data_IF_620719009681
#
_entry.id   IF_620719009681
#
_cell.length_a   1.000
_cell.length_b   1.000
_cell.length_c   1.000
_cell.angle_alpha   90.00
_cell.angle_beta   90.00
_cell.angle_gamma   90.00
#
_symmetry.space_group_name_H-M   'P 1'
#
loop_
_entity.id
_entity.type
_entity.pdbx_description
1 polymer ?
#
# COMPACT_ATOMS: atom_id res chain seq x y z
N UNK A 1 15.46 42.94 85.49
CA UNK A 1 15.23 42.76 83.89
C UNK A 1 16.26 42.62 82.91
N UNK A 2 16.28 42.43 81.75
CA UNK A 2 17.43 41.76 80.71
C UNK A 2 18.88 42.34 80.91
N UNK A 3 18.60 43.42 80.89
CA UNK A 3 19.18 44.31 80.98
C UNK A 3 20.20 44.14 82.65
N UNK A 4 19.80 44.11 83.58
CA UNK A 4 20.61 43.48 85.19
C UNK A 4 20.85 42.57 85.03
N UNK A 5 20.80 41.29 83.95
CA UNK A 5 21.48 40.29 84.24
C UNK A 5 22.04 40.36 82.99
N UNK A 6 22.56 40.71 81.87
CA UNK A 6 23.60 40.95 81.21
C UNK A 6 24.59 41.99 81.40
N UNK A 7 24.55 43.07 82.29
CA UNK A 7 25.18 44.37 82.43
C UNK A 7 25.58 44.68 84.04
N UNK A 8 24.99 44.21 85.10
CA UNK A 8 24.99 44.27 86.40
C UNK A 8 26.36 43.83 86.82
N UNK A 9 27.35 44.42 87.29
CA UNK A 9 28.89 44.15 87.65
C UNK A 9 29.44 43.35 86.71
N UNK A 10 29.31 43.84 85.46
CA UNK A 10 30.10 43.25 84.14
C UNK A 10 31.31 43.81 83.91
N UNK A 11 32.42 43.98 83.31
CA UNK A 11 33.41 44.93 83.20
C UNK A 11 33.01 45.08 81.77
N UNK A 12 33.22 46.20 81.46
CA UNK A 12 32.83 47.16 80.31
C UNK A 12 33.67 46.26 79.07
N UNK A 13 34.94 45.49 78.89
CA UNK A 13 34.97 44.59 77.87
C UNK A 13 34.02 43.77 77.88
N UNK A 14 33.08 43.06 78.74
CA UNK A 14 32.65 42.02 78.54
C UNK A 14 30.99 42.64 78.16
N UNK A 15 30.88 43.93 78.81
CA UNK A 15 29.74 44.55 78.36
C UNK A 15 29.64 44.66 76.91
N UNK A 16 30.81 45.57 76.21
CA UNK A 16 30.92 45.40 74.97
C UNK A 16 30.75 44.42 73.83
N UNK A 17 31.42 43.22 74.53
CA UNK A 17 31.15 42.14 73.71
C UNK A 17 29.95 41.47 73.37
N UNK A 18 29.26 41.76 74.71
CA UNK A 18 27.31 41.49 74.60
C UNK A 18 26.92 41.82 74.00
N UNK A 19 27.14 43.60 73.34
CA UNK A 19 26.40 44.25 72.46
C UNK A 19 26.68 44.38 70.98
N UNK A 20 28.19 43.41 70.86
CA UNK A 20 28.79 43.15 69.64
C UNK A 20 28.62 41.90 69.39
N UNK A 21 28.00 40.96 70.35
CA UNK A 21 27.01 39.77 69.92
C UNK A 21 25.83 40.06 69.37
N UNK A 22 25.31 41.05 70.55
CA UNK A 22 23.54 41.67 69.82
C UNK A 22 23.89 42.11 68.31
N UNK A 23 24.99 42.65 67.95
CA UNK A 23 24.72 43.10 66.53
C UNK A 23 25.39 42.44 65.72
N UNK A 24 25.81 41.46 65.65
CA UNK A 24 25.80 39.94 65.16
C UNK A 24 24.41 39.33 65.18
N UNK A 25 24.04 38.72 66.09
CA UNK A 25 22.42 38.26 65.90
C UNK A 25 21.61 39.30 65.25
N UNK A 26 21.27 40.69 65.18
CA UNK A 26 20.50 41.14 64.85
C UNK A 26 20.93 40.92 63.03
N UNK A 27 22.30 41.16 62.65
CA UNK A 27 22.66 41.12 61.21
C UNK A 27 22.51 39.36 60.76
N UNK A 28 22.27 38.46 61.86
CA UNK A 28 22.35 37.28 60.81
C UNK A 28 20.65 37.00 61.09
N UNK A 29 19.72 37.77 61.88
CA UNK A 29 18.32 37.61 61.79
C UNK A 29 17.87 38.38 60.11
N UNK A 30 18.62 39.63 60.22
CA UNK A 30 18.37 40.10 58.81
C UNK A 30 19.19 39.37 57.54
N UNK A 31 19.64 38.47 57.86
CA UNK A 31 19.93 38.16 56.93
C UNK A 31 19.26 36.66 56.23
N UNK A 32 18.73 36.03 57.78
CA UNK A 32 17.92 35.07 57.15
C UNK A 32 16.61 35.44 57.08
N UNK A 33 16.08 36.58 57.39
CA UNK A 33 15.01 37.13 56.75
C UNK A 33 14.88 37.52 55.44
N UNK A 34 16.06 37.70 54.80
CA UNK A 34 16.01 38.35 53.15
C UNK A 34 16.36 37.21 52.76
N UNK A 35 16.96 36.00 52.99
CA UNK A 35 16.83 34.63 52.61
C UNK A 35 15.39 34.07 52.35
N UNK A 36 14.95 34.08 53.64
CA UNK A 36 13.29 33.52 53.64
C UNK A 36 12.91 34.14 52.58
N UNK A 37 12.63 35.36 52.42
CA UNK A 37 11.98 36.43 51.73
C UNK A 37 12.07 36.24 50.17
N UNK A 38 13.65 36.07 49.94
CA UNK A 38 14.06 35.63 48.59
C UNK A 38 13.75 34.19 48.02
N UNK A 39 13.94 33.37 49.00
CA UNK A 39 13.34 31.79 48.60
C UNK A 39 11.71 32.37 48.13
N UNK A 40 11.03 32.74 49.25
CA UNK A 40 9.57 33.23 48.77
C UNK A 40 9.18 34.06 47.67
N UNK A 41 10.77 34.56 46.44
CA UNK A 41 10.00 35.56 45.99
C UNK A 41 10.51 34.34 44.50
N UNK A 42 11.91 33.80 44.59
CA UNK A 42 12.43 32.80 43.66
C UNK A 42 11.48 31.27 43.94
N UNK A 43 9.92 31.71 44.78
CA UNK A 43 8.97 30.31 44.61
C UNK A 43 8.00 31.00 43.66
N UNK A 44 8.11 32.17 43.07
CA UNK A 44 7.75 33.30 41.56
C UNK A 44 7.79 32.53 40.09
N UNK A 45 9.14 31.93 40.25
CA UNK A 45 9.72 30.55 38.94
C UNK A 45 8.42 29.17 38.85
N UNK A 46 8.25 28.75 37.81
CA UNK A 46 7.95 27.34 37.45
C UNK A 46 7.88 26.52 38.02
N UNK A 47 6.95 26.07 38.89
CA UNK A 47 7.49 24.50 39.68
C UNK A 47 6.75 24.02 39.07
N UNK A 48 7.61 23.11 38.74
CA UNK A 48 7.27 22.00 38.18
C UNK A 48 7.44 20.74 39.03
N UNK A 49 6.27 19.74 39.23
CA UNK A 49 6.36 18.49 40.85
C UNK A 49 6.76 17.42 39.34
N UNK A 50 6.48 17.05 38.30
CA UNK A 50 6.81 16.43 37.28
C UNK A 50 7.23 16.21 36.28
N UNK A 51 8.21 15.57 36.40
CA UNK A 51 9.20 14.90 34.98
C UNK A 51 8.81 13.92 34.36
N UNK A 52 8.58 13.95 32.74
CA UNK A 52 8.12 12.84 32.21
C UNK A 52 9.14 12.89 30.89
N UNK A 53 9.49 11.60 30.16
CA UNK A 53 10.36 12.01 29.01
C UNK A 53 9.33 11.68 27.73
N UNK A 54 9.60 12.60 26.91
CA UNK A 54 9.03 13.15 25.32
C UNK A 54 9.33 12.26 24.20
N UNK A 55 8.84 11.83 23.74
CA UNK A 55 9.52 10.75 22.17
C UNK A 55 8.79 11.54 21.26
N UNK A 56 9.21 12.10 19.98
CA UNK A 56 8.97 12.80 19.37
C UNK A 56 9.37 12.17 18.32
N UNK A 57 8.79 11.05 17.16
CA UNK A 57 9.36 10.94 16.68
C UNK A 57 8.90 11.48 14.74
N UNK A 58 10.58 11.64 13.83
CA UNK A 58 10.21 12.26 12.55
C UNK A 58 8.89 12.03 11.91
N UNK A 59 8.44 10.73 12.36
CA UNK A 59 7.70 9.81 11.21
C UNK A 59 7.39 8.42 12.02
N UNK A 60 6.07 8.05 12.62
CA UNK A 60 5.55 7.25 13.18
C UNK A 60 5.61 5.69 12.07
N UNK A 61 6.00 5.92 10.95
CA UNK A 61 5.81 4.81 10.02
C UNK A 61 6.83 4.92 9.17
N UNK A 62 7.66 3.83 9.64
CA UNK A 62 8.97 3.28 8.55
C UNK A 62 8.97 1.66 7.88
N UNK A 63 9.55 2.18 6.79
CA UNK A 63 9.65 0.35 5.70
C UNK A 63 10.88 -0.10 6.79
N UNK A 64 10.73 -1.72 5.70
CA UNK A 64 11.93 -1.88 6.17
C UNK A 64 13.32 -1.96 5.22
N UNK A 65 14.17 -1.72 6.00
CA UNK A 65 15.25 -1.11 5.60
C UNK A 65 15.44 0.59 6.09
N UNK A 66 14.52 1.11 6.12
CA UNK A 66 14.59 2.25 6.40
C UNK A 66 15.00 2.92 7.68
N UNK A 67 15.58 4.12 7.95
CA UNK A 67 16.10 5.06 9.17
C UNK A 67 14.91 5.45 10.00
N UNK A 68 14.60 5.22 11.47
CA UNK A 68 14.03 5.42 12.42
C UNK A 68 14.68 6.45 13.04
N UNK A 69 13.98 7.95 13.38
CA UNK A 69 14.58 9.16 14.16
C UNK A 69 13.19 9.33 14.85
N UNK A 70 13.82 9.94 15.74
CA UNK A 70 13.07 10.78 16.80
C UNK A 70 14.01 11.36 18.22
N UNK A 71 13.38 12.46 17.88
CA UNK A 71 13.81 13.09 19.16
C UNK A 71 13.26 13.28 20.75
N UNK A 72 14.32 13.03 21.64
CA UNK A 72 13.86 12.80 23.06
C UNK A 72 14.79 13.64 23.52
N UNK A 73 13.78 14.26 24.94
CA UNK A 73 13.67 15.16 25.36
C UNK A 73 12.64 15.20 27.06
N UNK A 74 12.97 15.92 28.10
CA UNK A 74 12.17 15.95 29.28
C UNK A 74 11.54 16.74 29.18
N UNK A 75 10.20 16.30 29.63
CA UNK A 75 8.90 17.53 29.59
C UNK A 75 9.06 17.80 31.22
N UNK A 76 8.47 18.95 31.77
CA UNK A 76 9.17 19.34 33.02
C UNK A 76 6.96 20.25 33.09
N UNK A 77 6.51 19.62 34.56
CA UNK A 77 4.69 19.79 34.22
C UNK A 77 4.48 20.07 35.61
N UNK A 78 3.21 20.76 35.92
CA UNK A 78 2.54 21.07 37.31
C UNK A 78 1.48 19.97 37.12
N UNK A 79 1.21 18.92 37.96
CA UNK A 79 0.21 18.62 38.34
C UNK A 79 -1.22 18.97 38.79
N UNK A 80 -0.86 20.03 39.50
CA UNK A 80 -1.18 21.11 40.73
C UNK A 80 -2.32 22.24 39.69
N UNK A 81 -1.65 22.77 38.97
CA UNK A 81 -2.08 23.83 38.02
C UNK A 81 -1.71 23.39 36.86
N UNK A 82 -3.35 22.54 35.95
CA UNK A 82 -3.10 22.06 34.88
C UNK A 82 -3.43 23.59 33.75
N UNK A 83 -3.04 22.86 32.49
CA UNK A 83 -2.90 24.36 31.47
C UNK A 83 -4.15 24.12 31.01
N UNK A 84 -4.83 25.38 30.64
CA UNK A 84 -6.31 25.00 29.30
C UNK A 84 -5.45 24.95 28.27
N UNK A 85 -5.95 23.81 27.48
CA UNK A 85 -5.33 23.43 25.71
C UNK A 85 -6.44 23.86 24.96
N UNK A 86 -6.50 24.17 23.97
CA UNK A 86 -7.52 24.98 23.08
C UNK A 86 -7.29 24.37 21.36
N UNK A 87 -7.97 23.92 20.59
CA UNK A 87 -7.57 23.51 19.07
C UNK A 87 -8.50 24.29 18.69
N UNK A 88 -8.18 24.50 17.37
CA UNK A 88 -9.01 25.13 16.27
C UNK A 88 -10.07 24.35 15.52
N UNK A 89 -11.52 24.78 15.72
CA UNK A 89 -12.59 24.00 15.13
C UNK A 89 -12.29 24.23 13.47
N UNK A 90 -13.51 23.96 12.56
CA UNK A 90 -13.01 23.72 11.44
C UNK A 90 -13.23 25.03 10.65
N UNK A 91 -12.84 25.44 10.00
CA UNK A 91 -12.20 27.06 9.64
C UNK A 91 -11.88 27.87 10.47
N UNK A 92 -11.35 27.67 11.34
CA UNK A 92 -10.97 28.23 12.66
C UNK A 92 -9.37 28.61 12.42
N UNK A 93 -8.97 30.23 12.77
CA UNK A 93 -7.44 29.88 12.42
C UNK A 93 -7.03 30.95 13.68
N UNK A 94 -5.52 30.79 14.05
CA UNK A 94 -4.93 31.25 15.21
C UNK A 94 -4.35 32.77 14.58
N UNK A 95 -4.96 33.49 15.26
CA UNK A 95 -4.11 35.09 15.50
C UNK A 95 -3.11 34.79 15.95
N UNK A 96 -1.88 35.22 15.04
CA UNK A 96 -0.34 35.14 15.91
C UNK A 96 -0.08 36.16 16.25
N UNK A 97 -0.74 37.53 16.27
CA UNK A 97 -0.24 38.49 17.11
C UNK A 97 -0.87 38.52 18.37
N UNK A 98 -2.19 38.20 18.51
CA UNK A 98 -3.03 38.38 19.74
C UNK A 98 -2.90 37.13 20.30
N UNK A 99 -2.62 35.87 19.86
CA UNK A 99 -2.29 34.47 20.31
C UNK A 99 -3.69 33.51 20.75
N UNK A 100 -4.31 33.90 20.17
CA UNK A 100 -6.07 33.47 20.47
C UNK A 100 -6.42 32.67 18.69
N UNK A 101 -7.51 31.72 19.30
CA UNK A 101 -8.62 31.38 18.09
C UNK A 101 -9.32 32.81 17.73
N UNK A 102 -9.33 32.58 16.28
CA UNK A 102 -10.28 33.60 15.47
C UNK A 102 -11.51 32.63 14.75
N UNK A 103 -12.55 32.01 15.89
CA UNK A 103 -13.32 31.16 14.62
C UNK A 103 -13.92 29.71 16.32
N UNK A 104 -14.07 28.77 15.91
CA UNK A 104 -14.80 27.91 16.58
C UNK A 104 -13.56 27.52 17.67
N UNK A 105 -13.39 27.31 18.92
CA UNK A 105 -12.63 27.41 19.62
C UNK A 105 -12.59 25.59 20.10
N UNK A 106 -12.02 24.52 20.58
CA UNK A 106 -12.91 22.87 21.29
C UNK A 106 -11.79 23.00 22.53
N UNK A 107 -12.30 22.84 24.00
CA UNK A 107 -11.46 22.88 24.96
C UNK A 107 -11.00 21.36 25.05
N UNK A 108 -9.96 20.52 25.04
CA UNK A 108 -9.43 19.71 25.11
C UNK A 108 -9.21 18.89 26.52
N UNK A 109 -9.78 17.73 26.75
CA UNK A 109 -9.79 17.30 28.14
C UNK A 109 -8.58 17.21 28.85
N UNK A 110 -8.48 17.23 30.09
CA UNK A 110 -7.05 17.38 30.45
C UNK A 110 -6.91 16.46 31.39
N UNK A 111 -5.99 15.13 31.64
CA UNK A 111 -5.66 14.37 32.26
C UNK A 111 -4.36 14.66 33.25
N UNK A 112 -4.14 15.72 34.19
CA UNK A 112 -3.54 15.92 35.15
C UNK A 112 -3.11 17.44 33.88
N UNK A 113 -1.48 17.42 33.89
CA UNK A 113 -0.81 18.59 32.49
C UNK A 113 -0.83 18.54 30.96
N UNK A 114 -1.67 17.16 30.94
CA UNK A 114 -1.44 16.74 29.54
C UNK A 114 -2.86 16.68 29.24
N UNK A 115 -2.96 17.24 27.93
CA UNK A 115 -4.22 17.28 27.32
C UNK A 115 -4.53 16.33 26.34
N UNK A 116 -5.61 15.44 26.11
CA UNK A 116 -5.76 14.59 25.38
C UNK A 116 -6.54 14.95 24.43
N UNK A 117 -5.71 14.69 23.11
CA UNK A 117 -6.64 15.02 21.11
C UNK A 117 -6.67 13.39 20.82
N UNK A 118 -8.39 12.91 20.64
CA UNK A 118 -9.11 12.18 19.86
C UNK A 118 -9.80 13.06 18.52
N UNK A 119 -9.52 12.63 17.65
CA UNK A 119 -10.28 13.15 16.45
C UNK A 119 -10.42 12.22 15.11
N UNK A 120 -11.70 12.12 15.02
CA UNK A 120 -11.93 10.71 13.73
C UNK A 120 -11.10 11.74 12.61
N UNK A 121 -10.22 11.07 11.59
CA UNK A 121 -9.25 10.98 10.50
C UNK A 121 -10.46 11.16 9.39
N UNK A 122 -11.02 12.27 8.78
CA UNK A 122 -11.89 11.77 7.69
C UNK A 122 -11.61 12.00 6.72
N UNK A 123 -10.08 12.76 6.28
CA UNK A 123 -9.51 12.78 5.06
C UNK A 123 -8.28 12.41 4.90
N UNK A 124 -7.88 11.68 4.04
CA UNK A 124 -6.71 11.34 3.43
C UNK A 124 -5.48 11.86 3.17
N UNK A 125 -3.92 12.00 3.57
CA UNK A 125 -2.91 12.82 3.35
C UNK A 125 -2.88 13.53 4.52
N UNK A 126 -1.94 14.49 4.32
CA UNK A 126 -1.16 15.55 5.82
C UNK A 126 -2.40 16.30 6.11
N UNK A 127 -2.81 15.77 7.51
CA UNK A 127 -3.49 16.80 8.30
C UNK A 127 -2.93 17.59 9.26
N UNK A 128 -2.84 19.33 9.66
CA UNK A 128 -2.79 19.75 10.51
C UNK A 128 -3.14 20.41 11.65
N UNK A 129 -3.17 19.78 13.10
CA UNK A 129 -3.97 20.32 14.00
C UNK A 129 -3.16 21.39 14.93
N UNK A 130 -3.57 22.98 14.74
CA UNK A 130 -3.80 24.23 15.40
C UNK A 130 -4.01 24.52 16.69
N UNK A 131 -3.44 24.70 17.60
CA UNK A 131 -3.78 25.36 19.36
C UNK A 131 -3.27 25.96 19.50
N UNK A 132 -4.05 26.51 20.76
CA UNK A 132 -3.25 27.58 21.92
C UNK A 132 -3.25 26.51 23.42
N UNK A 133 -2.51 26.55 24.00
CA UNK A 133 -2.09 26.57 25.70
C UNK A 133 -2.40 27.48 26.00
N UNK A 134 -2.89 27.56 27.31
CA UNK A 134 -3.09 28.93 28.34
C UNK A 134 -2.49 28.18 29.42
N UNK A 135 -1.43 28.80 29.94
CA UNK A 135 -1.06 28.46 31.50
C UNK A 135 -0.76 29.80 32.57
N UNK A 136 -0.97 29.52 33.55
CA UNK A 136 -1.04 30.58 34.44
C UNK A 136 -0.05 30.33 35.25
N UNK A 137 1.69 31.01 35.59
CA UNK A 137 2.33 30.85 36.19
C UNK A 137 2.04 30.94 37.85
N UNK A 138 2.74 30.52 38.75
CA UNK A 138 2.44 30.88 40.55
C UNK A 138 2.98 32.32 40.25
N UNK A 139 2.18 33.13 40.48
CA UNK A 139 2.66 34.55 40.91
C UNK A 139 2.62 35.49 39.52
N UNK A 140 2.73 34.75 38.24
CA UNK A 140 2.34 35.82 37.23
C UNK A 140 0.90 35.74 36.59
N UNK A 141 1.18 36.53 35.42
CA UNK A 141 0.02 37.14 34.37
C UNK A 141 -0.12 35.49 33.69
N UNK A 142 -1.24 35.36 33.29
CA UNK A 142 -1.86 34.38 32.01
C UNK A 142 -1.18 34.10 30.79
N UNK A 143 -0.34 33.34 30.50
CA UNK A 143 0.45 33.11 29.18
C UNK A 143 -0.02 32.02 28.23
N UNK A 144 0.20 32.25 27.00
CA UNK A 144 -0.19 32.20 26.03
C UNK A 144 0.81 31.16 24.85
N UNK A 145 0.31 29.83 24.33
CA UNK A 145 1.17 29.67 23.63
C UNK A 145 0.83 29.03 22.45
N UNK A 146 1.47 28.92 21.22
CA UNK A 146 0.48 28.71 19.91
C UNK A 146 1.34 26.94 19.96
N UNK A 147 0.83 26.10 19.18
CA UNK A 147 1.48 24.58 18.93
C UNK A 147 1.15 24.40 17.63
N UNK A 148 1.47 23.94 16.78
CA UNK A 148 0.93 22.97 15.33
C UNK A 148 1.42 21.76 15.36
N UNK A 149 0.93 20.72 14.78
CA UNK A 149 1.46 19.81 14.84
C UNK A 149 0.61 18.74 13.36
N UNK A 150 1.43 18.05 12.92
CA UNK A 150 0.86 17.38 11.78
C UNK A 150 1.04 15.91 11.81
N UNK A 151 0.04 15.25 11.35
CA UNK A 151 -0.42 13.64 11.25
C UNK A 151 -1.42 13.70 9.91
N UNK A 152 -0.32 12.36 9.39
CA UNK A 152 -0.67 12.06 8.10
C UNK A 152 -1.80 10.33 8.15
N UNK A 153 -2.69 10.76 7.74
CA UNK A 153 -4.06 9.83 7.58
C UNK A 153 -3.85 9.20 5.88
N UNK A 154 -3.16 7.83 5.76
CA UNK A 154 -3.48 7.09 5.12
C UNK A 154 -4.64 6.42 4.82
N UNK A 155 -5.05 6.42 3.46
CA UNK A 155 -5.56 5.21 3.00
C UNK A 155 -5.37 4.23 3.31
N UNK A 156 -6.55 2.83 4.12
CA UNK A 156 -6.41 1.34 3.67
C UNK A 156 -6.77 1.29 2.69
N UNK A 157 -5.80 0.20 2.16
CA UNK A 157 -5.66 -0.40 1.35
C UNK A 157 -5.54 -1.76 1.29
N UNK A 158 -6.72 -2.66 0.83
CA UNK A 158 -6.43 -3.90 0.57
C UNK A 158 -6.53 -4.93 -0.72
N UNK A 159 -5.27 -4.90 -1.06
CA UNK A 159 -4.89 -6.08 -1.80
C UNK A 159 -5.43 -7.44 -2.11
N UNK A 160 -6.44 -7.57 -3.07
CA UNK A 160 -6.88 -8.88 -2.91
C UNK A 160 -6.60 -9.67 -4.23
N UNK A 161 -5.38 -10.45 -4.51
CA UNK A 161 -4.83 -11.29 -5.67
C UNK A 161 -5.04 -12.47 -5.41
N UNK A 162 -5.83 -12.97 -6.31
CA UNK A 162 -6.04 -14.59 -6.32
C UNK A 162 -4.62 -15.58 -6.30
N UNK A 163 -4.44 -15.83 -5.62
CA UNK A 163 -2.79 -16.90 -5.79
C UNK A 163 -2.81 -18.40 -7.13
N UNK A 164 -4.14 -18.34 -7.41
CA UNK A 164 -3.96 -19.23 -8.51
C UNK A 164 -3.91 -18.28 -10.13
N UNK A 165 -4.05 -17.48 -10.03
CA UNK A 165 -4.06 -16.56 -11.40
C UNK A 165 -3.04 -16.10 -11.69
N UNK A 166 -1.63 -16.15 -10.79
CA UNK A 166 -0.29 -15.59 -11.46
C UNK A 166 0.25 -16.47 -12.82
N UNK A 167 -0.39 -16.25 -13.41
CA UNK A 167 0.15 -16.94 -14.60
C UNK A 167 0.44 -16.10 -16.14
N UNK A 168 1.45 -16.23 -16.17
CA UNK A 168 1.67 -15.87 -17.83
C UNK A 168 1.89 -16.81 -18.93
N UNK A 169 1.21 -16.22 -20.22
CA UNK A 169 0.71 -17.47 -20.97
C UNK A 169 1.60 -17.22 -22.21
N UNK A 170 2.39 -18.23 -22.65
CA UNK A 170 3.48 -17.99 -23.77
C UNK A 170 2.96 -17.55 -25.48
N UNK A 171 3.79 -16.78 -25.64
CA UNK A 171 3.44 -16.20 -27.52
C UNK A 171 2.19 -15.28 -27.42
N UNK A 172 2.05 -14.93 -26.31
CA UNK A 172 0.56 -13.51 -26.26
C UNK A 172 1.11 -12.22 -25.44
N UNK A 173 0.67 -11.39 -25.20
CA UNK A 173 1.22 -10.60 -24.91
C UNK A 173 0.16 -10.10 -23.54
N UNK A 174 1.04 -10.28 -22.34
CA UNK A 174 0.94 -10.28 -20.75
C UNK A 174 0.91 -9.12 -20.36
N UNK A 175 -0.18 -8.19 -20.32
CA UNK A 175 -0.96 -6.72 -19.99
C UNK A 175 -0.23 -6.89 -18.35
N UNK A 176 0.60 -6.68 -17.26
CA UNK A 176 0.45 -5.73 -16.15
C UNK A 176 0.58 -4.61 -16.01
N UNK A 177 0.15 -4.22 -14.37
CA UNK A 177 0.30 -3.04 -14.00
C UNK A 177 1.80 -3.15 -12.73
N UNK A 178 2.91 -2.15 -13.14
CA UNK A 178 3.71 -2.70 -11.26
C UNK A 178 3.99 -1.19 -10.89
N UNK A 179 3.43 -1.23 -9.58
CA UNK A 179 3.88 -0.71 -8.64
C UNK A 179 4.34 -0.75 -7.29
N UNK A 180 4.85 0.13 -6.73
CA UNK A 180 5.95 -0.10 -5.31
C UNK A 180 5.48 1.29 -4.44
N UNK A 181 4.92 1.00 -3.77
CA UNK A 181 4.50 1.67 -2.28
C UNK A 181 5.26 2.84 -2.29
N UNK A 182 5.34 4.20 -2.20
CA UNK A 182 6.30 5.32 -1.78
C UNK A 182 6.82 5.71 -2.81
N UNK A 183 7.08 4.75 -4.06
CA UNK A 183 7.45 5.45 -5.34
C UNK A 183 6.67 5.70 -6.83
N UNK A 184 7.35 6.74 -7.24
CA UNK A 184 6.70 7.38 -8.56
C UNK A 184 6.75 6.80 -9.68
N UNK A 185 6.02 6.34 -10.88
CA UNK A 185 6.08 5.22 -12.24
C UNK A 185 7.42 5.55 -12.63
N UNK A 186 8.13 7.17 -12.59
CA UNK A 186 9.13 7.15 -13.37
C UNK A 186 10.60 6.88 -12.55
N UNK A 187 10.50 6.49 -10.91
CA UNK A 187 11.50 5.83 -10.07
C UNK A 187 12.11 4.70 -10.15
N UNK A 188 10.96 4.15 -10.93
CA UNK A 188 10.64 2.20 -10.86
C UNK A 188 10.89 1.66 -12.27
N UNK A 189 12.43 1.14 -12.50
CA UNK A 189 12.87 0.88 -13.63
C UNK A 189 12.08 -1.51 -13.40
N UNK A 190 11.05 -1.67 -14.08
CA UNK A 190 10.70 -3.12 -13.82
C UNK A 190 12.05 -3.92 -14.39
N UNK A 191 11.94 -5.00 -14.66
CA UNK A 191 12.55 -6.56 -15.19
C UNK A 191 11.83 -7.20 -14.87
N UNK A 192 11.99 -8.25 -15.88
CA UNK A 192 11.69 -9.70 -15.82
C UNK A 192 13.05 -10.43 -15.92
N UNK A 193 13.10 -12.35 -15.00
CA UNK A 193 13.44 -13.06 -15.09
C UNK A 193 13.75 -13.70 -15.96
N UNK A 194 12.53 -14.16 -17.23
CA UNK A 194 12.41 -14.96 -18.26
C UNK A 194 11.61 -13.80 -19.17
N UNK A 195 12.08 -13.65 -20.50
CA UNK A 195 11.41 -13.43 -21.79
C UNK A 195 11.47 -11.76 -21.58
N UNK A 196 10.72 -11.01 -22.18
CA UNK A 196 10.83 -9.85 -22.50
C UNK A 196 9.98 -8.66 -21.78
N UNK A 197 10.03 -7.73 -21.42
CA UNK A 197 9.06 -6.82 -20.78
C UNK A 197 9.34 -5.34 -21.68
N UNK A 198 8.17 -4.82 -22.02
CA UNK A 198 8.27 -3.94 -22.56
C UNK A 198 6.65 -2.78 -22.15
N UNK A 199 6.97 -1.95 -22.74
CA UNK A 199 5.84 -0.37 -22.16
C UNK A 199 4.93 -0.73 -22.91
N UNK A 200 3.49 -0.76 -22.14
CA UNK A 200 1.83 -0.88 -23.17
C UNK A 200 1.41 0.31 -23.06
N UNK A 201 0.18 0.18 -23.47
CA UNK A 201 -0.62 1.51 -23.20
C UNK A 201 -1.41 1.75 -21.50
N UNK A 202 -1.52 0.39 -21.00
CA UNK A 202 -1.61 0.60 -19.69
C UNK A 202 -1.16 0.00 -18.38
N UNK A 203 0.25 0.13 -19.02
CA UNK A 203 1.44 -0.28 -18.07
C UNK A 203 2.36 -1.20 -18.75
N UNK A 204 2.89 -2.07 -18.38
CA UNK A 204 3.85 -3.02 -19.15
C UNK A 204 3.36 -4.02 -19.64
N UNK A 205 4.11 -4.73 -20.69
CA UNK A 205 3.47 -6.02 -21.06
C UNK A 205 4.80 -6.76 -21.21
N UNK A 206 4.48 -7.93 -20.48
CA UNK A 206 5.37 -9.08 -20.21
C UNK A 206 5.21 -10.37 -21.64
N UNK A 207 6.39 -10.57 -21.89
CA UNK A 207 6.31 -11.74 -22.88
C UNK A 207 7.35 -12.65 -22.53
N UNK A 208 6.94 -13.77 -21.76
CA UNK A 208 8.12 -14.86 -20.89
C UNK A 208 8.19 -15.30 -22.20
N UNK A 209 9.97 -16.57 -22.02
CA UNK A 209 10.29 -17.17 -22.60
C UNK A 209 9.81 -18.67 -22.15
N UNK A 210 11.08 -19.52 -22.50
CA UNK A 210 10.95 -20.94 -22.48
C UNK A 210 10.57 -21.83 -21.13
N UNK A 211 11.02 -20.61 -20.01
CA UNK A 211 10.95 -21.45 -18.31
C UNK A 211 9.83 -21.15 -17.69
N UNK A 212 9.60 -22.54 -17.03
CA UNK A 212 8.02 -22.68 -16.25
C UNK A 212 7.76 -21.45 -15.50
N UNK A 213 8.63 -20.30 -15.07
CA UNK A 213 8.70 -19.58 -14.03
C UNK A 213 9.36 -18.29 -14.86
N UNK A 214 8.53 -17.05 -14.27
CA UNK A 214 9.21 -15.65 -14.69
C UNK A 214 8.32 -15.25 -13.39
N UNK A 215 9.88 -14.40 -12.66
CA UNK A 215 9.65 -13.00 -11.61
C UNK A 215 10.07 -11.67 -11.95
N UNK A 216 8.99 -11.16 -11.82
CA UNK A 216 8.90 -9.53 -11.86
C UNK A 216 9.84 -9.05 -11.19
N UNK A 217 10.73 -7.83 -11.06
CA UNK A 217 11.69 -7.27 -10.22
C UNK A 217 11.49 -5.50 -10.46
N UNK A 218 10.95 -5.31 -9.59
CA UNK A 218 11.04 -3.79 -9.77
C UNK A 218 12.69 -2.91 -8.96
N UNK A 219 13.35 -2.34 -9.28
CA UNK A 219 14.20 -1.62 -9.10
C UNK A 219 13.88 -0.57 -9.28
N UNK A 220 13.90 0.32 -7.84
CA UNK A 220 13.28 1.91 -7.63
C UNK A 220 14.70 2.42 -7.12
N UNK A 221 14.53 3.59 -7.43
CA UNK A 221 15.27 4.86 -7.10
C UNK A 221 15.06 5.29 -5.80
N UNK A 222 15.90 5.69 -4.92
CA UNK A 222 15.91 6.24 -3.74
C UNK A 222 15.65 7.60 -3.80
N UNK A 223 15.15 9.17 -2.94
CA UNK A 223 15.30 10.14 -3.28
C UNK A 223 16.97 10.53 -2.73
N UNK A 224 17.88 10.00 -2.25
CA UNK A 224 19.15 10.04 -2.10
C UNK A 224 19.88 9.16 -3.46
N UNK A 225 19.29 9.35 -3.93
CA UNK A 225 20.07 8.57 -5.27
C UNK A 225 20.50 7.08 -5.53
N UNK A 226 20.20 6.02 -3.96
CA UNK A 226 20.51 4.87 -4.53
C UNK A 226 19.89 4.22 -4.62
N UNK A 227 20.21 2.69 -5.17
CA UNK A 227 18.73 1.83 -5.97
C UNK A 227 18.81 0.69 -4.87
N UNK A 228 17.54 -0.10 -4.82
CA UNK A 228 16.71 -0.80 -3.87
C UNK A 228 16.01 -2.00 -4.91
N UNK A 229 15.86 -2.81 -4.77
CA UNK A 229 16.01 -4.16 -5.85
C UNK A 229 14.72 -4.82 -5.21
N UNK A 230 13.35 -4.91 -5.71
CA UNK A 230 12.49 -5.75 -5.15
C UNK A 230 11.88 -6.15 -6.19
N UNK A 231 12.13 -7.74 -5.63
CA UNK A 231 11.58 -9.00 -6.36
C UNK A 231 9.76 -9.43 -5.60
N UNK A 232 9.73 -9.32 -6.90
CA UNK A 232 8.03 -9.93 -6.77
C UNK A 232 7.89 -11.27 -6.36
N UNK A 233 6.05 -11.85 -6.55
CA UNK A 233 5.92 -13.76 -6.19
C UNK A 233 6.43 -13.93 -7.99
N UNK A 234 6.65 -14.78 -7.81
CA UNK A 234 6.47 -15.90 -9.24
C UNK A 234 5.53 -16.63 -9.57
N UNK A 235 5.56 -15.83 -11.23
CA UNK A 235 4.46 -15.97 -11.91
C UNK A 235 4.57 -17.34 -12.96
N UNK A 236 4.01 -18.36 -12.95
CA UNK A 236 3.84 -19.16 -13.75
C UNK A 236 3.88 -19.18 -15.48
N UNK A 237 4.99 -20.05 -15.88
CA UNK A 237 4.68 -19.50 -17.31
C UNK A 237 3.47 -20.55 -17.95
N UNK A 238 2.79 -20.96 -18.58
CA UNK A 238 1.62 -21.72 -19.08
C UNK A 238 1.78 -21.41 -20.94
N UNK A 239 1.44 -22.71 -21.56
CA UNK A 239 1.32 -22.56 -22.67
C UNK A 239 -0.56 -21.97 -22.84
N UNK A 240 -0.87 -21.22 -23.60
CA UNK A 240 -1.74 -20.99 -23.90
C UNK A 240 -2.85 -22.51 -23.92
N UNK A 241 -4.08 -22.76 -23.52
CA UNK A 241 -4.65 -24.10 -23.96
C UNK A 241 -5.33 -24.32 -25.52
N UNK A 242 -5.13 -25.47 -24.98
CA UNK A 242 -5.55 -26.01 -26.88
C UNK A 242 -7.32 -25.54 -27.58
N UNK A 243 -7.41 -25.00 -28.57
CA UNK A 243 -8.45 -24.40 -29.10
C UNK A 243 -8.95 -25.51 -29.30
N UNK A 244 -10.52 -25.28 -29.32
CA UNK A 244 -11.26 -26.64 -29.80
C UNK A 244 -11.79 -26.40 -31.25
N UNK A 245 -11.69 -27.44 -31.86
CA UNK A 245 -12.11 -27.78 -33.24
C UNK A 245 -13.85 -27.65 -33.87
N UNK A 246 -13.84 -26.86 -34.72
CA UNK A 246 -15.57 -27.17 -35.14
C UNK A 246 -15.63 -27.30 -36.51
N UNK A 247 -16.82 -28.06 -36.73
CA UNK A 247 -16.91 -27.83 -38.35
C UNK A 247 -18.43 -27.90 -38.84
N UNK A 248 -18.47 -26.94 -39.49
CA UNK A 248 -20.12 -26.30 -39.57
C UNK A 248 -21.19 -26.04 -38.36
N UNK A 249 -20.33 -25.16 -37.53
CA UNK A 249 -20.87 -24.71 -35.98
C UNK A 249 -21.16 -26.06 -34.99
N UNK A 250 -20.80 -27.20 -35.29
CA UNK A 250 -20.61 -28.52 -34.27
C UNK A 250 -19.09 -28.49 -33.79
N UNK A 251 -19.41 -29.05 -32.62
CA UNK A 251 -18.10 -29.05 -31.93
C UNK A 251 -17.65 -30.76 -31.69
N UNK A 252 -16.70 -30.92 -30.68
CA UNK A 252 -16.62 -32.23 -29.91
C UNK A 252 -17.88 -32.62 -29.22
N UNK A 253 -18.76 -32.21 -29.10
CA UNK A 253 -19.66 -32.68 -27.64
C UNK A 253 -20.87 -33.05 -28.70
N UNK A 254 -21.11 -32.43 -30.35
CA UNK A 254 -22.19 -32.96 -30.89
C UNK A 254 -22.06 -34.01 -31.40
N UNK A 255 -22.63 -34.75 -31.52
CA UNK A 255 -22.77 -36.63 -32.28
C UNK A 255 -23.13 -36.15 -33.68
N UNK A 256 -24.17 -35.65 -34.27
CA UNK A 256 -24.89 -35.10 -35.20
C UNK A 256 -24.52 -34.27 -35.96
N UNK A 257 -25.00 -34.59 -37.44
CA UNK A 257 -25.21 -33.67 -38.45
C UNK A 257 -25.74 -33.93 -39.25
N UNK A 258 -26.00 -32.43 -39.76
CA UNK A 258 -27.64 -32.68 -41.19
C UNK A 258 -26.72 -32.63 -42.30
N UNK A 259 -26.88 -33.16 -43.13
CA UNK A 259 -26.60 -33.89 -44.70
C UNK A 259 -26.44 -32.16 -45.39
N UNK A 260 -27.09 -31.28 -45.13
CA UNK A 260 -27.36 -30.19 -45.54
C UNK A 260 -25.99 -29.36 -45.10
N UNK A 261 -25.97 -29.32 -43.77
CA UNK A 261 -24.79 -28.60 -42.87
C UNK A 261 -23.37 -29.25 -43.02
N UNK A 262 -23.35 -30.06 -43.51
CA UNK A 262 -22.02 -30.84 -43.68
C UNK A 262 -21.47 -30.68 -45.23
N UNK A 263 -22.42 -30.35 -45.95
CA UNK A 263 -22.46 -29.83 -47.56
C UNK A 263 -22.13 -28.96 -47.43
N UNK A 264 -22.59 -28.07 -47.16
CA UNK A 264 -22.62 -26.36 -47.02
C UNK A 264 -21.32 -25.70 -46.47
N UNK A 265 -20.95 -26.72 -45.32
CA UNK A 265 -19.43 -26.30 -44.80
C UNK A 265 -18.08 -26.47 -45.79
N UNK A 266 -17.61 -25.18 -45.30
CA UNK A 266 -16.11 -25.22 -46.35
C UNK A 266 -14.46 -25.20 -45.43
N UNK A 267 -15.21 -25.87 -44.50
CA UNK A 267 -13.57 -26.56 -43.77
C UNK A 267 -14.05 -26.37 -42.56
N UNK A 268 -12.71 -26.62 -41.48
CA UNK A 268 -12.37 -26.48 -40.31
C UNK A 268 -11.72 -25.10 -39.29
N UNK A 269 -12.32 -25.21 -38.76
CA UNK A 269 -12.09 -23.91 -37.86
C UNK A 269 -11.56 -24.29 -36.35
N UNK A 270 -10.41 -23.57 -35.91
CA UNK A 270 -9.99 -23.63 -34.65
C UNK A 270 -10.50 -22.63 -33.54
N UNK A 271 -11.08 -22.74 -32.25
CA UNK A 271 -12.24 -21.35 -31.83
C UNK A 271 -11.87 -21.90 -30.52
N UNK A 272 -11.25 -20.81 -29.48
CA UNK A 272 -11.12 -21.13 -28.24
C UNK A 272 -12.47 -20.63 -27.53
N UNK A 273 -12.88 -21.04 -26.74
CA UNK A 273 -14.30 -20.61 -25.83
C UNK A 273 -13.88 -20.55 -24.17
N UNK A 274 -14.53 -19.00 -23.99
CA UNK A 274 -13.84 -18.86 -22.43
C UNK A 274 -12.35 -18.99 -22.31
N UNK A 275 -11.70 -17.95 -23.03
CA UNK A 275 -10.47 -17.48 -22.90
C UNK A 275 -10.45 -15.97 -22.71
N UNK A 276 -9.87 -15.56 -22.06
CA UNK A 276 -9.78 -13.97 -21.56
C UNK A 276 -8.87 -13.21 -22.27
N UNK A 277 -8.25 -13.56 -23.74
CA UNK A 277 -7.24 -13.08 -24.89
C UNK A 277 -7.60 -13.64 -26.09
N UNK A 278 -8.25 -12.71 -26.75
CA UNK A 278 -8.62 -12.85 -28.36
C UNK A 278 -7.52 -13.62 -29.39
N UNK A 279 -7.54 -14.46 -29.34
CA UNK A 279 -6.75 -16.03 -30.35
C UNK A 279 -6.87 -16.25 -31.68
N UNK A 280 -6.09 -15.82 -32.52
CA UNK A 280 -6.26 -16.69 -33.96
C UNK A 280 -5.66 -18.00 -33.95
N UNK A 281 -6.32 -19.26 -34.08
CA UNK A 281 -5.58 -20.24 -34.36
C UNK A 281 -5.98 -20.54 -36.17
N UNK A 282 -4.70 -21.04 -36.66
CA UNK A 282 -4.87 -21.16 -38.04
C UNK A 282 -4.92 -22.79 -38.20
N UNK A 283 -6.47 -23.65 -38.81
CA UNK A 283 -5.94 -25.43 -39.10
C UNK A 283 -5.09 -24.93 -40.52
N UNK A 284 -4.07 -25.94 -40.13
CA UNK A 284 -2.63 -26.36 -40.92
C UNK A 284 -2.92 -27.72 -41.63
N UNK A 285 -3.68 -28.71 -41.07
CA UNK A 285 -4.46 -29.69 -41.62
C UNK A 285 -5.48 -30.65 -41.06
N UNK A 286 -6.06 -30.85 -42.12
CA UNK A 286 -6.50 -32.61 -41.60
C UNK A 286 -6.85 -33.25 -42.44
N UNK A 287 -7.48 -34.35 -41.88
CA UNK A 287 -8.28 -35.84 -42.59
C UNK A 287 -9.47 -36.21 -42.82
N UNK A 288 -10.26 -36.32 -43.42
CA UNK A 288 -11.99 -37.03 -43.75
C UNK A 288 -11.77 -37.84 -43.98
N UNK A 289 -12.30 -39.35 -43.08
CA UNK A 289 -12.62 -40.23 -43.00
C UNK A 289 -14.18 -40.66 -42.91
N UNK A 290 -14.54 -41.27 -44.00
CA UNK A 290 -16.13 -41.76 -44.45
C UNK A 290 -16.11 -43.46 -44.66
N UNK A 291 -17.27 -43.35 -43.95
CA UNK A 291 -17.32 -45.41 -43.96
C UNK A 291 -18.49 -46.01 -45.13
N UNK A 292 -18.08 -45.73 -46.07
CA UNK A 292 -18.81 -46.16 -47.67
C UNK A 292 -18.63 -47.80 -47.87
N UNK A 293 -20.15 -48.61 -47.65
CA UNK A 293 -20.61 -49.99 -47.80
C UNK A 293 -19.42 -50.99 -47.07
N UNK A 294 -18.81 -50.10 -45.82
CA UNK A 294 -18.09 -51.22 -45.48
C UNK A 294 -16.69 -50.88 -45.15
N UNK A 295 -16.11 -50.10 -46.52
CA UNK A 295 -14.37 -49.51 -46.36
C UNK A 295 -14.44 -48.05 -46.28
N UNK A 296 -13.41 -48.17 -45.24
CA UNK A 296 -12.83 -46.63 -44.92
C UNK A 296 -12.37 -45.46 -46.17
N UNK A 297 -13.06 -44.58 -46.48
CA UNK A 297 -12.49 -43.79 -47.56
C UNK A 297 -11.87 -43.12 -46.66
N UNK A 298 -10.36 -42.68 -46.91
CA UNK A 298 -9.80 -41.18 -46.00
C UNK A 298 -9.31 -40.26 -47.06
N UNK A 299 -9.52 -38.99 -47.10
CA UNK A 299 -9.21 -38.04 -47.55
C UNK A 299 -8.45 -37.03 -46.85
N UNK A 300 -7.23 -36.51 -47.48
CA UNK A 300 -6.13 -35.54 -46.69
C UNK A 300 -6.53 -33.91 -47.85
N UNK A 301 -6.27 -33.06 -46.46
CA UNK A 301 -6.15 -31.57 -46.93
C UNK A 301 -5.26 -30.84 -46.37
N UNK A 302 -4.11 -29.77 -46.58
CA UNK A 302 -3.49 -28.92 -46.25
C UNK A 302 -4.22 -27.80 -46.08
N UNK A 303 -4.24 -26.97 -44.71
CA UNK A 303 -4.90 -25.74 -44.87
C UNK A 303 -6.09 -25.87 -44.52
N UNK A 304 -6.92 -24.85 -43.90
CA UNK A 304 -8.31 -25.31 -42.93
C UNK A 304 -9.53 -25.37 -43.86
N UNK A 305 -9.60 -25.51 -45.22
CA UNK A 305 -10.42 -25.47 -46.42
C UNK A 305 -10.53 -27.06 -46.73
N UNK A 306 -11.82 -27.51 -46.75
CA UNK A 306 -11.94 -28.67 -47.59
C UNK A 306 -11.59 -29.30 -48.98
N UNK A 307 -10.69 -30.40 -49.23
CA UNK A 307 -10.49 -30.77 -51.11
C UNK A 307 -11.71 -31.12 -51.33
N UNK A 308 -11.50 -30.72 -53.14
CA UNK A 308 -12.93 -31.06 -53.97
C UNK A 308 -13.12 -32.26 -53.84
N UNK A 309 -12.14 -33.51 -53.28
CA UNK A 309 -12.90 -35.17 -53.03
C UNK A 309 -13.24 -34.63 -52.35
N UNK A 310 -12.70 -34.16 -51.42
CA UNK A 310 -13.98 -34.49 -49.70
C UNK A 310 -15.98 -33.51 -50.16
N UNK A 311 -15.85 -32.80 -50.59
CA UNK A 311 -16.73 -32.26 -50.96
C UNK A 311 -17.69 -33.03 -51.38
N UNK A 312 -17.28 -33.87 -52.48
CA UNK A 312 -17.55 -34.90 -53.40
C UNK A 312 -18.10 -36.05 -52.45
N UNK A 313 -17.29 -36.46 -51.56
CA UNK A 313 -17.49 -37.57 -50.42
C UNK A 313 -18.55 -37.23 -50.05
N UNK A 314 -18.80 -35.67 -49.38
CA UNK A 314 -20.21 -34.81 -48.75
C UNK A 314 -21.09 -35.16 -49.14
N UNK A 315 -21.41 -35.08 -50.85
CA UNK A 315 -22.56 -35.25 -51.43
C UNK A 315 -23.09 -36.59 -51.44
N UNK A 316 -22.10 -37.56 -51.65
CA UNK A 316 -22.78 -39.21 -51.96
C UNK A 316 -23.04 -39.27 -50.31
N UNK A 317 -22.68 -38.80 -49.07
CA UNK A 317 -23.29 -39.22 -47.78
C UNK A 317 -24.65 -40.00 -47.55
N UNK A 318 -24.78 -40.50 -46.82
CA UNK A 318 -26.72 -41.13 -46.98
C UNK A 318 -26.98 -41.27 -45.20
N UNK A 319 -27.65 -40.71 -45.01
CA UNK A 319 -28.25 -41.02 -43.44
C UNK A 319 -28.08 -41.78 -42.89
N UNK A 320 -27.18 -41.75 -41.94
CA UNK A 320 -27.00 -43.02 -40.86
C UNK A 320 -25.26 -43.46 -40.84
N UNK A 321 -24.88 -42.87 -41.78
CA UNK A 321 -23.37 -42.73 -42.30
C UNK A 321 -22.59 -42.49 -41.31
N UNK A 322 -21.15 -42.40 -41.24
CA UNK A 322 -20.21 -41.78 -40.18
C UNK A 322 -19.41 -41.27 -41.10
N UNK A 323 -18.95 -40.23 -39.96
CA UNK A 323 -17.77 -39.08 -40.94
C UNK A 323 -16.93 -38.62 -39.80
N UNK A 324 -16.07 -38.40 -39.61
CA UNK A 324 -14.66 -38.66 -39.17
C UNK A 324 -14.20 -37.17 -39.48
N UNK A 325 -13.63 -36.26 -38.84
CA UNK A 325 -12.71 -35.49 -39.33
C UNK A 325 -11.54 -35.60 -38.15
N UNK A 326 -10.40 -36.12 -38.89
CA UNK A 326 -9.53 -36.62 -37.88
C UNK A 326 -7.69 -35.71 -37.99
N UNK A 327 -7.00 -36.20 -37.06
CA UNK A 327 -5.53 -35.69 -37.55
C UNK A 327 -5.80 -33.92 -37.75
N UNK A 328 -6.81 -33.26 -36.88
CA UNK A 328 -6.98 -31.70 -36.94
C UNK A 328 -5.85 -31.01 -36.15
N UNK A 329 -4.95 -30.58 -36.81
CA UNK A 329 -3.64 -29.47 -36.00
C UNK A 329 -4.00 -28.13 -36.48
N UNK A 330 -3.87 -27.49 -36.00
CA UNK A 330 -3.86 -25.90 -35.23
C UNK A 330 -2.38 -25.35 -35.18
N UNK A 331 -1.89 -24.54 -35.81
CA UNK A 331 -1.12 -23.44 -35.29
C UNK A 331 -1.34 -22.28 -34.45
N UNK A 332 -0.95 -21.97 -33.45
CA UNK A 332 -1.39 -20.85 -32.68
C UNK A 332 -0.71 -19.36 -32.99
N UNK A 333 -0.57 -18.57 -32.27
CA UNK A 333 0.04 -17.01 -31.83
C UNK A 333 1.15 -17.95 -31.49
N UNK A 334 1.90 -18.47 -30.86
CA UNK A 334 3.15 -18.97 -30.18
C UNK A 334 3.65 -19.50 -31.65
N UNK A 335 3.47 -19.91 -32.65
CA UNK A 335 3.92 -20.24 -33.74
C UNK A 335 4.08 -21.77 -33.28
N UNK A 336 3.31 -22.53 -32.59
CA UNK A 336 3.48 -23.76 -32.31
C UNK A 336 2.40 -25.10 -33.00
N UNK A 337 2.82 -25.56 -33.78
CA UNK A 337 1.30 -26.47 -34.21
C UNK A 337 1.09 -27.87 -33.40
N UNK A 338 -0.63 -28.31 -33.20
CA UNK A 338 -0.82 -28.54 -31.88
C UNK A 338 -1.99 -29.33 -33.17
N UNK A 339 -2.30 -30.81 -31.94
CA UNK A 339 -3.42 -31.37 -32.49
C UNK A 339 -4.47 -31.33 -31.36
N UNK A 340 -5.33 -31.05 -32.07
CA UNK A 340 -6.92 -30.71 -31.53
C UNK A 340 -7.78 -32.22 -31.06
N UNK A 341 -7.16 -32.99 -31.80
CA UNK A 341 -7.89 -34.47 -31.99
C UNK A 341 -8.48 -34.73 -33.44
N UNK A 342 -9.82 -35.17 -32.87
CA UNK A 342 -10.91 -35.69 -34.50
C UNK A 342 -12.77 -35.62 -33.64
N UNK A 343 -13.23 -34.83 -34.66
CA UNK A 343 -14.45 -34.51 -34.48
C UNK A 343 -15.62 -36.10 -35.14
N UNK A 344 -16.79 -36.31 -34.87
CA UNK A 344 -16.91 -37.45 -34.88
C UNK A 344 -18.60 -36.85 -35.88
N UNK A 345 -19.06 -37.56 -36.42
CA UNK A 345 -20.63 -37.13 -36.28
C UNK A 345 -21.25 -38.36 -37.25
N UNK A 346 -22.58 -38.66 -36.70
CA UNK A 346 -23.41 -39.64 -37.57
C UNK A 346 -24.32 -38.13 -38.72
N UNK A 347 -24.05 -39.15 -40.01
CA UNK A 347 -25.25 -37.95 -40.55
C UNK A 347 -26.81 -38.33 -40.74
N UNK A 348 -27.30 -37.44 -40.10
CA UNK A 348 -29.12 -37.15 -40.01
C UNK A 348 -29.92 -36.63 -41.03
#
# INVERSE_FOLDING_TARGET
>A
SWESKNFYHVPLAAGVTILSKLQGDIRNMENETVNHLLGSVEQKSFKFNTLTPIVKPLSSYVTVGGKYQADIFMGAYDNQNPPEVYICGPGATIDTLKKEIVGEAIKLPMDGAMAKLEQGAARAGLNTVRGIIKFKPVGGEAETRIFETVYEVAQPNLVVSPSKMNVFYRGVDNPVTISVSGFSDKDIQPSVSNGSLSKGGEGWVVRPGKDRECIVTATVTNPDGSKKTMQGNPFRVKNVPNPTPYFAGKSVDDETIKKAELTASQGVIAKMVDFEFDLRFEVVEFKVTMIVSGTPIEKYTKGPALSGEMKEMFQKAKPGQKVYIEGIKAKGPDGTIRSLGSLSFKVV
#
